data_IF_330928090087
#
_entry.id   IF_330928090087
#
_cell.length_a   1.000
_cell.length_b   1.000
_cell.length_c   1.000
_cell.angle_alpha   90.00
_cell.angle_beta   90.00
_cell.angle_gamma   90.00
#
_symmetry.space_group_name_H-M   'P 1'
#
loop_
_entity.id
_entity.type
_entity.pdbx_description
1 polymer ?
#
# COMPACT_ATOMS: atom_id res chain seq x y z
N UNK A 1 31.38 -40.71 -11.99
CA UNK A 1 30.28 -40.49 -11.14
C UNK A 1 29.90 -39.40 -10.50
N UNK A 2 29.33 -38.92 -10.74
CA UNK A 2 29.24 -37.86 -10.28
C UNK A 2 28.13 -37.81 -8.57
N UNK A 3 28.42 -37.01 -8.02
CA UNK A 3 27.57 -37.39 -6.46
C UNK A 3 26.39 -36.33 -6.47
N UNK A 4 26.24 -36.17 -5.47
CA UNK A 4 25.09 -34.86 -5.37
C UNK A 4 25.59 -33.25 -5.50
N UNK A 5 26.73 -33.39 -5.64
CA UNK A 5 27.47 -31.91 -5.38
C UNK A 5 27.38 -31.39 -6.91
N UNK A 6 27.60 -32.66 -8.14
CA UNK A 6 27.70 -32.18 -9.49
C UNK A 6 26.00 -32.20 -9.61
N UNK A 7 25.18 -32.15 -9.08
CA UNK A 7 24.00 -31.66 -9.93
C UNK A 7 23.48 -29.88 -8.87
N UNK A 8 24.56 -28.93 -8.73
CA UNK A 8 24.69 -27.64 -8.41
C UNK A 8 23.78 -27.69 -6.89
N UNK A 9 23.76 -28.39 -5.83
CA UNK A 9 23.14 -28.70 -4.60
C UNK A 9 24.17 -27.97 -4.44
N UNK A 10 23.67 -27.18 -2.92
CA UNK A 10 24.16 -26.29 -1.74
C UNK A 10 25.11 -27.32 -0.95
N UNK A 11 26.56 -27.12 -0.65
CA UNK A 11 27.68 -27.85 -0.37
C UNK A 11 27.07 -28.45 0.77
N UNK A 12 26.47 -27.55 1.88
CA UNK A 12 26.01 -28.25 3.24
C UNK A 12 24.96 -29.24 3.09
N UNK A 13 23.88 -28.95 1.90
CA UNK A 13 23.01 -30.08 1.54
C UNK A 13 23.33 -31.50 0.96
N UNK A 14 24.49 -31.22 0.23
CA UNK A 14 25.09 -32.43 -0.28
C UNK A 14 25.83 -32.97 1.19
N UNK A 15 26.89 -32.42 1.72
CA UNK A 15 27.22 -33.07 2.77
C UNK A 15 26.01 -34.15 3.69
N UNK A 16 24.74 -33.43 4.28
CA UNK A 16 23.86 -34.17 4.74
C UNK A 16 23.04 -34.89 4.09
N UNK A 17 23.11 -35.51 2.65
CA UNK A 17 22.80 -36.33 1.85
C UNK A 17 23.73 -37.51 2.15
N UNK A 18 25.44 -37.24 2.09
CA UNK A 18 26.25 -38.18 2.43
C UNK A 18 25.95 -38.86 3.82
N UNK A 19 25.95 -38.34 4.85
CA UNK A 19 25.88 -38.56 6.45
C UNK A 19 24.70 -39.68 6.20
N UNK A 20 23.44 -39.09 5.49
CA UNK A 20 22.36 -39.97 5.29
C UNK A 20 22.50 -41.14 4.92
N UNK A 21 23.83 -41.64 4.15
CA UNK A 21 24.04 -42.96 3.36
C UNK A 21 23.45 -42.79 1.95
N UNK A 22 22.91 -41.71 1.37
CA UNK A 22 22.86 -41.19 -0.14
C UNK A 22 24.04 -40.82 -0.54
N UNK A 23 24.62 -41.87 -1.31
CA UNK A 23 26.04 -41.68 -1.83
C UNK A 23 25.56 -41.01 -3.28
N UNK A 24 24.72 -41.29 -3.99
CA UNK A 24 24.21 -41.51 -5.45
C UNK A 24 22.84 -40.60 -5.64
N UNK A 25 22.91 -39.60 -6.59
CA UNK A 25 21.77 -39.23 -6.36
C UNK A 25 20.85 -40.38 -7.77
N UNK A 26 19.45 -40.61 -7.37
CA UNK A 26 18.67 -41.50 -8.64
C UNK A 26 18.72 -40.28 -9.73
N UNK A 27 18.43 -41.49 -11.25
CA UNK A 27 18.51 -40.87 -12.44
C UNK A 27 17.29 -39.80 -12.65
N UNK A 28 16.47 -39.95 -12.19
CA UNK A 28 15.12 -38.97 -11.79
C UNK A 28 15.46 -37.64 -10.88
N UNK A 29 16.60 -37.78 -10.25
CA UNK A 29 17.01 -36.53 -8.80
C UNK A 29 18.12 -35.93 -10.48
N UNK A 30 18.52 -36.39 -11.06
CA UNK A 30 20.04 -36.18 -12.14
C UNK A 30 19.32 -35.42 -13.02
N UNK A 31 18.07 -35.57 -13.40
CA UNK A 31 17.05 -35.11 -14.64
C UNK A 31 16.58 -33.75 -14.12
N UNK A 32 15.93 -34.04 -12.99
CA UNK A 32 15.00 -33.26 -12.17
C UNK A 32 15.78 -32.03 -11.75
N UNK A 33 16.86 -32.34 -10.71
CA UNK A 33 17.17 -31.25 -9.80
C UNK A 33 18.10 -30.06 -10.47
N UNK A 34 19.04 -30.40 -11.67
CA UNK A 34 19.41 -29.43 -12.11
C UNK A 34 18.60 -28.28 -13.11
N UNK A 35 17.64 -28.58 -13.66
CA UNK A 35 16.75 -27.63 -14.14
C UNK A 35 15.87 -27.31 -13.40
N UNK A 36 15.49 -27.48 -11.85
CA UNK A 36 14.96 -26.92 -10.79
C UNK A 36 15.91 -26.07 -10.29
N UNK A 37 16.83 -26.39 -9.65
CA UNK A 37 18.23 -25.66 -9.34
C UNK A 37 17.99 -24.19 -10.41
N UNK A 38 18.45 -24.64 -11.88
CA UNK A 38 18.41 -23.82 -12.73
C UNK A 38 17.48 -22.37 -12.47
N UNK A 39 15.79 -23.13 -12.50
CA UNK A 39 14.85 -21.58 -11.96
C UNK A 39 15.16 -21.39 -10.93
N UNK A 40 15.73 -21.83 -10.17
CA UNK A 40 15.86 -21.19 -8.31
C UNK A 40 17.13 -19.95 -8.77
N UNK A 41 18.22 -20.13 -9.17
CA UNK A 41 19.38 -19.13 -9.36
C UNK A 41 19.08 -18.28 -10.21
N UNK A 42 18.16 -18.39 -11.29
CA UNK A 42 17.99 -17.42 -12.30
C UNK A 42 16.40 -16.48 -11.65
N UNK A 43 16.11 -17.24 -10.69
CA UNK A 43 15.20 -16.27 -9.91
C UNK A 43 15.86 -15.85 -8.94
N UNK A 44 16.86 -16.11 -7.86
CA UNK A 44 17.42 -15.57 -7.04
C UNK A 44 17.66 -13.91 -7.18
N UNK A 45 17.81 -13.28 -8.15
CA UNK A 45 17.63 -12.01 -9.01
C UNK A 45 16.09 -10.97 -8.80
N UNK A 46 15.19 -12.58 -9.29
CA UNK A 46 13.38 -12.39 -8.63
C UNK A 46 13.44 -11.83 -7.44
N UNK A 47 14.17 -10.90 -6.57
CA UNK A 47 13.50 -10.26 -5.71
C UNK A 47 11.80 -9.46 -6.33
N UNK A 48 10.50 -10.74 -5.59
CA UNK A 48 9.80 -10.61 -5.84
C UNK A 48 9.26 -9.16 -7.19
N UNK A 49 9.21 -9.47 -8.46
CA UNK A 49 8.07 -8.64 -9.58
C UNK A 49 7.30 -8.51 -9.02
N UNK A 50 7.20 -7.71 -7.78
CA UNK A 50 6.01 -7.26 -6.96
C UNK A 50 4.84 -6.22 -8.14
N UNK A 51 4.66 -6.29 -8.54
CA UNK A 51 3.61 -6.03 -9.92
C UNK A 51 2.35 -5.64 -9.29
N UNK A 52 2.65 -4.45 -8.00
CA UNK A 52 1.55 -3.59 -7.78
C UNK A 52 0.24 -2.85 -9.02
N UNK A 53 -0.95 -3.42 -9.11
CA UNK A 53 -2.04 -2.93 -9.59
C UNK A 53 -2.51 -1.75 -8.99
N UNK A 54 -1.55 -0.68 -9.95
CA UNK A 54 -2.24 0.74 -9.11
C UNK A 54 -3.54 1.55 -10.31
N UNK A 55 -4.07 2.19 -10.17
CA UNK A 55 -4.72 3.30 -11.19
C UNK A 55 -4.40 3.44 -12.00
N UNK A 56 -2.64 4.34 -11.77
CA UNK A 56 -1.44 4.78 -12.51
C UNK A 56 -1.08 4.06 -13.76
N UNK A 57 -1.26 2.06 -13.65
CA UNK A 57 -0.79 1.83 -14.35
C UNK A 57 -1.48 1.44 -15.31
N UNK A 58 -1.19 1.47 -16.91
CA UNK A 58 -2.28 1.16 -17.95
C UNK A 58 -2.86 0.08 -17.76
N UNK A 59 -3.90 0.28 -18.84
CA UNK A 59 -4.65 -1.13 -18.28
C UNK A 59 -3.81 -1.96 -19.49
N UNK A 60 -3.16 -2.49 -20.05
CA UNK A 60 -2.47 -3.05 -20.88
C UNK A 60 -1.37 -4.08 -19.94
N UNK A 61 -0.86 -3.01 -19.18
CA UNK A 61 0.27 -3.72 -18.01
C UNK A 61 -0.06 -4.61 -16.84
N UNK A 62 -1.66 -4.15 -16.74
CA UNK A 62 -2.21 -4.46 -15.60
C UNK A 62 -2.47 -6.21 -16.27
N UNK A 63 -3.54 -5.91 -17.27
CA UNK A 63 -3.77 -7.21 -18.17
C UNK A 63 -2.51 -8.68 -18.26
N UNK A 64 -1.54 -7.52 -18.63
CA UNK A 64 -0.21 -8.40 -18.78
C UNK A 64 -0.02 -9.30 -17.03
N UNK A 65 0.39 -8.33 -16.10
CA UNK A 65 0.73 -8.57 -15.22
C UNK A 65 -0.56 -9.81 -14.46
N UNK A 66 -1.42 -9.73 -14.70
CA UNK A 66 -2.87 -10.75 -14.03
C UNK A 66 -2.87 -11.91 -14.97
N UNK A 67 -2.22 -11.89 -16.36
CA UNK A 67 -1.76 -13.28 -17.11
C UNK A 67 -0.58 -14.03 -16.64
N UNK A 68 0.16 -13.05 -16.16
CA UNK A 68 1.61 -13.82 -15.57
C UNK A 68 1.06 -14.51 -14.13
N UNK A 69 0.16 -13.79 -13.24
CA UNK A 69 -0.36 -14.41 -12.04
C UNK A 69 -0.97 -15.57 -12.16
N UNK A 70 -2.52 -15.44 -13.49
CA UNK A 70 -3.15 -16.04 -14.03
C UNK A 70 -2.05 -18.15 -13.84
N UNK A 71 -0.87 -17.46 -15.14
CA UNK A 71 0.11 -18.84 -15.24
C UNK A 71 1.00 -19.55 -14.01
N UNK A 72 1.09 -18.65 -12.62
CA UNK A 72 1.46 -19.39 -11.94
C UNK A 72 2.86 -18.51 -11.45
N UNK A 73 3.31 -17.79 -12.81
CA UNK A 73 4.73 -16.97 -12.47
C UNK A 73 4.92 -16.31 -11.57
N UNK A 74 3.84 -15.62 -10.98
CA UNK A 74 3.85 -14.98 -9.71
C UNK A 74 3.28 -15.29 -8.88
N UNK A 75 3.53 -15.44 -7.41
CA UNK A 75 2.70 -16.65 -6.94
C UNK A 75 1.64 -15.65 -5.86
N UNK A 76 2.36 -14.05 -6.04
CA UNK A 76 1.82 -13.02 -5.16
C UNK A 76 1.29 -11.77 -5.65
N UNK A 77 -0.14 -11.00 -5.90
CA UNK A 77 -0.60 -10.06 -6.45
C UNK A 77 -0.48 -8.86 -5.60
N UNK A 78 -0.52 -7.94 -5.54
CA UNK A 78 -0.98 -7.12 -4.64
C UNK A 78 -1.51 -5.80 -5.69
N UNK A 79 -2.45 -5.59 -5.47
CA UNK A 79 -3.51 -4.57 -5.60
C UNK A 79 -4.38 -3.43 -4.59
N UNK A 80 -4.66 -2.75 -5.71
CA UNK A 80 -5.99 -1.87 -4.65
C UNK A 80 -7.00 -2.02 -5.28
N UNK A 81 -8.36 -1.13 -4.31
CA UNK A 81 -9.33 -1.81 -5.17
C UNK A 81 -10.14 -1.24 -6.07
N UNK A 82 -9.44 -0.39 -6.69
CA UNK A 82 -9.69 0.56 -8.03
C UNK A 82 -9.50 0.02 -8.87
N UNK A 83 -7.95 -0.81 -8.66
CA UNK A 83 -7.00 -1.90 -9.79
C UNK A 83 -8.03 -2.97 -9.72
N UNK A 84 -8.59 -3.73 -8.69
CA UNK A 84 -9.40 -5.02 -8.92
C UNK A 84 -10.46 -4.67 -9.17
N UNK A 85 -11.25 -3.82 -9.81
CA UNK A 85 -12.64 -3.57 -10.41
C UNK A 85 -12.05 -3.47 -11.88
N UNK A 86 -13.11 -4.74 -12.71
CA UNK A 86 -12.96 -4.74 -13.68
C UNK A 86 -12.33 -5.87 -14.55
N UNK A 87 -11.34 -6.70 -13.60
CA UNK A 87 -10.16 -7.48 -13.74
C UNK A 87 -10.90 -9.02 -13.09
N UNK A 88 -10.60 -9.73 -13.61
CA UNK A 88 -11.02 -11.46 -13.34
C UNK A 88 -10.12 -12.24 -12.59
N UNK A 89 -9.79 -11.22 -11.30
CA UNK A 89 -9.15 -12.40 -10.73
C UNK A 89 -9.12 -13.98 -10.18
N UNK A 90 -8.56 -14.88 -10.75
CA UNK A 90 -8.76 -16.01 -10.42
C UNK A 90 -9.07 -16.42 -9.00
N UNK A 91 -9.55 -17.80 -8.57
CA UNK A 91 -10.11 -17.72 -7.58
C UNK A 91 -8.21 -18.12 -6.26
N UNK A 92 -7.87 -17.30 -5.41
CA UNK A 92 -7.47 -17.67 -4.54
C UNK A 92 -7.34 -18.77 -3.45
N UNK A 93 -5.89 -18.71 -2.48
CA UNK A 93 -6.06 -19.80 -1.60
C UNK A 93 -5.98 -18.64 -0.22
N UNK A 94 -5.21 -17.77 -0.46
CA UNK A 94 -4.94 -16.59 0.46
C UNK A 94 -5.42 -15.17 0.24
N UNK A 95 -6.07 -14.35 0.63
CA UNK A 95 -6.45 -13.15 0.98
C UNK A 95 -5.47 -12.36 1.94
N UNK A 96 -5.14 -11.33 1.75
CA UNK A 96 -4.81 -10.29 3.12
C UNK A 96 -4.80 -8.80 2.66
N UNK A 97 -5.65 -8.43 4.06
CA UNK A 97 -5.77 -7.43 3.70
C UNK A 97 -5.46 -6.27 4.37
N UNK A 98 -4.02 -5.72 3.66
CA UNK A 98 -2.67 -4.90 4.21
C UNK A 98 -3.76 -3.85 5.12
N UNK A 99 -4.55 -2.86 4.47
CA UNK A 99 -5.62 -2.24 5.25
C UNK A 99 -6.79 -2.94 5.54
N UNK A 100 -7.24 -2.39 6.85
CA UNK A 100 -8.82 -2.66 7.09
C UNK A 100 -9.59 -1.76 5.93
N UNK A 101 -10.18 -2.87 5.63
CA UNK A 101 -11.38 -1.67 4.52
C UNK A 101 -12.22 -1.00 5.10
N UNK A 102 -12.75 0.67 4.59
CA UNK A 102 -13.23 1.11 5.09
C UNK A 102 -14.87 0.90 5.01
N UNK A 103 -15.38 0.17 4.34
CA UNK A 103 -16.82 -0.12 4.40
C UNK A 103 -17.45 -1.64 4.07
N UNK A 104 -17.74 -2.38 4.71
CA UNK A 104 -17.77 -3.46 5.02
C UNK A 104 -18.22 -4.40 3.64
N UNK A 105 -19.22 -3.63 2.70
CA UNK A 105 -19.28 -4.23 1.69
C UNK A 105 -17.79 -4.43 0.86
N UNK A 106 -17.08 -3.31 0.70
CA UNK A 106 -15.64 -3.77 0.31
C UNK A 106 -14.60 -5.27 0.77
N UNK A 107 -14.76 -5.39 2.34
CA UNK A 107 -14.80 -6.35 3.07
C UNK A 107 -14.87 -7.54 1.98
N UNK A 108 -16.22 -7.78 1.99
CA UNK A 108 -16.82 -8.83 1.62
C UNK A 108 -16.77 -9.48 -0.30
N UNK A 109 -16.37 -8.12 -1.14
CA UNK A 109 -15.72 -7.94 -2.06
C UNK A 109 -14.47 -8.49 -2.26
N UNK A 110 -13.31 -8.44 -1.21
CA UNK A 110 -12.52 -8.84 -1.34
C UNK A 110 -11.90 -10.31 -1.01
N UNK A 111 -12.34 -10.80 0.30
CA UNK A 111 -12.62 -11.78 1.01
C UNK A 111 -13.38 -12.89 0.03
N UNK A 112 -14.41 -12.74 -0.87
CA UNK A 112 -14.72 -12.93 -2.00
C UNK A 112 -14.06 -13.43 -2.81
N UNK A 113 -12.77 -12.90 -3.01
CA UNK A 113 -11.59 -13.64 -4.08
C UNK A 113 -10.99 -14.98 -3.65
N UNK A 114 -11.17 -15.29 -2.36
CA UNK A 114 -10.96 -16.77 -1.87
C UNK A 114 -12.11 -17.39 -1.71
N UNK A 115 -11.97 -18.82 -1.12
CA UNK A 115 -13.45 -19.63 -0.97
C UNK A 115 -13.97 -19.77 -2.15
N UNK A 116 -13.62 -20.14 -3.30
CA UNK A 116 -15.13 -20.02 -4.42
C UNK A 116 -15.57 -21.26 -4.76
N UNK A 117 -16.59 -21.83 -5.40
CA UNK A 117 -17.20 -22.85 -5.86
C UNK A 117 -16.51 -24.28 -4.85
N UNK A 118 -16.88 -24.07 -3.44
CA UNK A 118 -16.43 -25.31 -2.49
C UNK A 118 -15.01 -25.76 -1.69
N UNK A 119 -13.98 -24.42 -2.01
CA UNK A 119 -12.75 -24.71 -2.38
C UNK A 119 -12.45 -24.06 -0.94
N UNK A 120 -11.55 -24.32 0.20
CA UNK A 120 -11.20 -24.22 1.14
C UNK A 120 -10.15 -22.67 0.95
N UNK A 121 -10.32 -21.73 1.96
CA UNK A 121 -9.83 -20.32 1.61
C UNK A 121 -9.46 -19.55 2.92
N UNK A 122 -8.79 -18.85 2.84
CA UNK A 122 -8.10 -17.73 3.99
C UNK A 122 -8.16 -16.95 4.02
N UNK A 123 -8.28 -15.69 4.69
CA UNK A 123 -8.58 -14.17 5.00
C UNK A 123 -8.18 -13.61 6.05
N UNK A 124 -7.13 -13.14 5.84
CA UNK A 124 -6.26 -12.32 6.83
C UNK A 124 -6.58 -10.70 7.09
N UNK A 125 -7.08 -9.94 7.50
CA UNK A 125 -7.27 -8.36 7.82
C UNK A 125 -6.16 -8.22 8.90
N UNK A 126 -5.05 -6.78 8.59
CA UNK A 126 -4.34 -6.31 9.32
C UNK A 126 -5.30 -5.36 10.00
N UNK A 127 -5.36 -4.96 11.27
CA UNK A 127 -6.44 -4.35 12.03
C UNK A 127 -5.17 -3.55 12.74
N UNK A 128 -5.53 -1.92 12.80
CA UNK A 128 -5.10 -1.19 13.88
C UNK A 128 -5.54 -0.81 14.81
N UNK A 129 -5.16 -0.23 16.36
CA UNK A 129 -5.61 0.31 17.19
C UNK A 129 -7.04 1.33 17.00
N UNK A 130 -6.70 2.18 15.91
CA UNK A 130 -7.94 3.15 15.23
C UNK A 130 -8.72 2.31 13.76
N UNK A 131 -8.65 0.80 13.79
CA UNK A 131 -9.33 0.63 13.04
C UNK A 131 -10.84 -0.30 13.42
N UNK A 132 -10.80 -0.27 14.67
CA UNK A 132 -11.50 -1.28 15.49
C UNK A 132 -13.04 -0.90 15.23
N UNK A 133 -13.35 0.21 15.08
CA UNK A 133 -14.97 0.78 14.44
C UNK A 133 -14.81 0.11 13.27
N UNK A 134 -14.40 -0.07 12.15
CA UNK A 134 -14.50 -0.22 10.99
C UNK A 134 -14.52 -2.14 10.99
N UNK A 135 -14.13 -3.07 12.08
CA UNK A 135 -13.97 -4.50 12.40
C UNK A 135 -15.87 -4.27 12.38
N UNK A 136 -15.62 -3.96 13.45
CA UNK A 136 -17.63 -3.67 14.16
C UNK A 136 -18.28 -3.39 13.24
N UNK A 137 -18.30 -2.72 12.21
CA UNK A 137 -19.18 -2.54 10.98
C UNK A 137 -19.25 -3.84 10.19
N UNK A 138 -17.97 -4.26 10.03
CA UNK A 138 -17.94 -5.63 9.05
C UNK A 138 -18.46 -6.46 9.44
N UNK A 139 -18.12 -6.99 11.16
CA UNK A 139 -18.83 -8.13 11.44
C UNK A 139 -20.77 -7.82 11.85
N UNK A 140 -20.88 -6.88 12.18
CA UNK A 140 -22.33 -6.38 11.93
C UNK A 140 -22.99 -6.69 10.66
N UNK A 141 -22.53 -6.69 9.41
CA UNK A 141 -22.78 -7.02 8.52
C UNK A 141 -22.68 -8.25 7.94
N UNK A 142 -21.60 -9.05 8.43
CA UNK A 142 -21.59 -10.46 8.25
C UNK A 142 -22.11 -11.49 9.15
N UNK A 143 -22.66 -10.96 9.95
CA UNK A 143 -23.14 -11.38 11.65
C UNK A 143 -22.65 -12.24 12.18
N UNK A 144 -21.43 -12.40 12.53
CA UNK A 144 -20.22 -13.25 12.74
C UNK A 144 -18.94 -12.41 13.06
N UNK A 145 -18.62 -12.90 14.10
CA UNK A 145 -17.56 -12.52 15.01
C UNK A 145 -16.00 -12.66 14.23
N UNK A 146 -15.39 -11.91 14.08
CA UNK A 146 -14.11 -11.84 12.96
C UNK A 146 -13.02 -12.76 14.47
N UNK A 147 -12.18 -13.78 14.21
CA UNK A 147 -11.43 -14.60 15.19
C UNK A 147 -10.03 -14.12 15.01
N UNK A 148 -9.67 -13.69 16.44
CA UNK A 148 -8.31 -12.82 16.47
C UNK A 148 -6.60 -14.20 16.22
N UNK A 149 -6.02 -13.64 14.99
CA UNK A 149 -4.83 -14.39 14.78
C UNK A 149 -3.91 -14.64 15.66
N UNK A 150 -3.46 -15.34 16.65
CA UNK A 150 -2.53 -15.67 17.68
C UNK A 150 -0.89 -15.91 16.73
N UNK A 151 -0.02 -14.63 16.99
CA UNK A 151 0.95 -14.77 16.70
C UNK A 151 2.04 -15.20 17.33
N UNK A 152 2.97 -16.17 16.88
CA UNK A 152 3.85 -16.49 17.97
C UNK A 152 5.45 -15.20 17.83
N UNK A 153 5.64 -14.34 19.21
CA UNK A 153 6.50 -13.39 19.05
C UNK A 153 8.13 -13.45 18.60
N UNK A 154 8.27 -14.62 19.11
CA UNK A 154 10.17 -15.21 19.43
C UNK A 154 10.42 -15.73 17.55
N UNK A 155 9.49 -16.52 16.66
CA UNK A 155 9.26 -16.68 15.46
C UNK A 155 9.06 -14.99 14.58
N UNK A 156 8.73 -14.01 14.95
CA UNK A 156 8.21 -12.31 14.05
C UNK A 156 9.73 -12.24 14.58
N UNK A 157 10.16 -11.86 15.82
CA UNK A 157 11.69 -11.14 15.92
C UNK A 157 12.78 -11.48 15.18
N UNK A 158 12.79 -13.06 14.99
CA UNK A 158 14.02 -13.79 14.14
C UNK A 158 13.92 -13.33 12.59
N UNK A 159 12.83 -12.64 12.18
CA UNK A 159 12.51 -12.49 10.53
C UNK A 159 12.46 -10.48 10.86
N UNK A 160 12.37 -10.16 11.88
CA UNK A 160 12.20 -8.60 11.60
C UNK A 160 13.21 -7.58 11.53
N UNK A 161 14.61 -7.87 11.47
CA UNK A 161 16.11 -7.66 10.96
C UNK A 161 15.86 -7.67 9.64
N UNK A 162 15.93 -9.10 8.88
CA UNK A 162 15.60 -8.81 7.40
C UNK A 162 14.53 -7.73 6.73
N UNK A 163 13.52 -7.83 7.52
CA UNK A 163 11.99 -7.45 6.90
C UNK A 163 12.71 -5.79 6.81
N UNK A 164 13.26 -4.95 8.14
CA UNK A 164 13.53 -3.62 7.96
C UNK A 164 14.65 -3.42 7.32
N UNK A 165 15.56 -4.42 6.61
CA UNK A 165 16.79 -3.75 6.04
C UNK A 165 15.97 -3.84 4.23
N UNK A 166 15.43 -5.03 4.07
CA UNK A 166 14.35 -5.40 3.02
C UNK A 166 13.86 -3.98 2.29
N UNK A 167 12.51 -3.20 3.66
CA UNK A 167 11.98 -2.17 3.95
C UNK A 167 12.43 -1.43 2.98
N UNK A 168 13.94 -0.88 3.80
CA UNK A 168 15.05 0.26 3.62
C UNK A 168 15.46 0.39 2.15
N UNK A 169 15.73 -1.19 1.94
CA UNK A 169 16.12 -1.23 0.37
C UNK A 169 15.33 -1.06 -0.40
N UNK A 170 14.07 -1.10 -0.38
CA UNK A 170 13.00 -0.96 -1.46
C UNK A 170 12.33 0.79 -1.16
N UNK A 171 12.67 1.33 -0.04
CA UNK A 171 12.30 2.94 -0.02
C UNK A 171 13.26 3.38 -0.74
N UNK A 172 14.99 2.97 -0.75
CA UNK A 172 15.65 3.29 -1.30
C UNK A 172 15.81 3.48 -2.94
N UNK A 173 14.97 2.57 -3.22
CA UNK A 173 14.99 1.73 -4.57
C UNK A 173 13.73 2.58 -5.60
N UNK A 174 12.62 2.72 -4.90
CA UNK A 174 11.57 3.54 -4.61
C UNK A 174 11.89 5.29 -4.81
N UNK A 175 12.84 5.65 -4.11
CA UNK A 175 13.08 6.96 -4.31
C UNK A 175 14.20 7.17 -5.69
N UNK A 176 14.74 6.41 -6.05
CA UNK A 176 16.24 6.40 -6.69
C UNK A 176 14.93 6.28 -8.55
N UNK A 177 14.09 5.77 -7.92
CA UNK A 177 13.06 5.60 -9.62
C UNK A 177 12.37 6.50 -9.73
N UNK A 178 12.58 7.38 -10.17
CA UNK A 178 12.03 8.68 -10.70
C UNK A 178 10.89 8.94 -11.35
N UNK A 179 9.71 8.36 -10.38
CA UNK A 179 8.37 8.34 -10.74
C UNK A 179 8.14 9.67 -10.60
N UNK A 180 8.03 10.36 -9.97
CA UNK A 180 7.67 11.86 -10.49
C UNK A 180 8.38 12.80 -11.85
N UNK A 181 9.45 12.37 -12.31
CA UNK A 181 10.24 13.05 -13.09
C UNK A 181 9.21 12.52 -14.62
N UNK A 182 9.33 10.91 -14.80
CA UNK A 182 8.90 10.70 -15.74
C UNK A 182 7.02 10.83 -15.90
N UNK A 183 6.76 11.18 -14.31
CA UNK A 183 5.35 12.34 -14.86
C UNK A 183 5.18 13.40 -15.15
N UNK A 184 6.29 14.26 -14.53
CA UNK A 184 6.05 15.44 -14.91
C UNK A 184 6.83 15.20 -16.39
N UNK A 185 7.79 14.29 -16.92
CA UNK A 185 7.82 14.91 -18.88
C UNK A 185 6.57 14.16 -18.85
N UNK A 186 5.78 13.37 -19.05
CA UNK A 186 4.64 12.86 -19.55
C UNK A 186 3.54 14.02 -19.56
N UNK A 187 3.75 14.60 -18.45
CA UNK A 187 2.40 15.95 -18.51
C UNK A 187 2.97 17.27 -19.46
N UNK A 188 4.32 17.35 -19.30
CA UNK A 188 4.51 18.37 -20.25
C UNK A 188 4.66 17.93 -22.05
N UNK A 189 4.87 16.26 -21.99
CA UNK A 189 4.56 16.28 -23.73
C UNK A 189 3.15 16.34 -23.55
N UNK A 190 2.21 15.90 -22.68
CA UNK A 190 0.76 16.25 -23.21
C UNK A 190 0.45 18.22 -23.32
N UNK A 191 0.77 18.67 -22.85
CA UNK A 191 0.84 20.22 -22.87
C UNK A 191 1.12 20.53 -24.43
N UNK A 192 2.50 20.03 -24.78
CA UNK A 192 2.89 20.18 -25.96
C UNK A 192 1.83 19.66 -27.10
N UNK A 193 1.12 18.52 -26.64
CA UNK A 193 0.50 18.07 -27.35
C UNK A 193 -1.09 18.70 -27.91
N UNK A 194 -1.14 19.19 -26.78
CA UNK A 194 -2.75 20.29 -26.43
C UNK A 194 -2.17 21.77 -27.34
N UNK A 195 -0.64 22.14 -27.55
CA UNK A 195 -0.27 23.51 -27.98
C UNK A 195 -0.42 24.53 -27.32
N UNK A 196 -0.19 24.23 -25.94
CA UNK A 196 -0.60 24.98 -24.88
C UNK A 196 1.41 25.04 -24.51
N UNK A 197 2.32 26.03 -24.57
CA UNK A 197 3.74 26.08 -24.40
C UNK A 197 4.11 25.87 -22.40
N UNK A 198 4.80 24.70 -22.29
CA UNK A 198 4.56 24.14 -21.07
C UNK A 198 5.23 25.38 -19.78
N UNK A 199 6.14 26.45 -20.28
CA UNK A 199 6.57 27.03 -19.64
C UNK A 199 5.88 28.83 -19.22
N UNK A 200 5.28 28.95 -20.32
CA UNK A 200 4.23 30.43 -20.09
C UNK A 200 3.36 29.83 -19.23
N UNK A 201 2.51 28.55 -19.43
CA UNK A 201 1.59 28.08 -18.48
C UNK A 201 1.89 27.99 -16.75
N UNK A 202 3.08 27.51 -16.85
CA UNK A 202 3.46 27.33 -15.63
C UNK A 202 3.73 28.71 -14.73
N UNK A 203 4.41 29.35 -15.90
CA UNK A 203 4.32 31.24 -15.48
C UNK A 203 3.22 31.92 -14.91
N UNK A 204 1.69 31.73 -15.76
CA UNK A 204 0.36 32.23 -15.87
C UNK A 204 0.18 31.25 -14.09
N UNK A 205 0.31 30.16 -13.90
CA UNK A 205 -0.07 29.49 -12.75
C UNK A 205 0.88 30.00 -11.52
N UNK A 206 2.00 30.28 -11.50
CA UNK A 206 2.84 30.64 -10.87
C UNK A 206 2.00 32.05 -10.10
N UNK A 207 1.96 32.79 -11.00
CA UNK A 207 1.50 34.70 -10.99
C UNK A 207 0.41 34.11 -10.31
N UNK A 208 -1.05 33.37 -10.74
CA UNK A 208 -2.04 33.28 -10.57
C UNK A 208 -2.20 32.99 -8.79
N UNK A 209 -1.27 31.80 -8.68
CA UNK A 209 -0.92 31.34 -6.93
C UNK A 209 -0.66 32.15 -6.05
N UNK A 210 0.35 33.53 -6.61
CA UNK A 210 0.79 34.54 -5.80
C UNK A 210 -0.57 35.68 -5.50
N UNK A 211 -1.23 35.54 -6.43
CA UNK A 211 -2.34 36.42 -6.26
C UNK A 211 -3.63 36.17 -5.33
N UNK A 212 -3.65 34.34 -5.34
CA UNK A 212 -4.94 34.30 -4.31
C UNK A 212 -3.92 33.77 -3.08
N UNK A 213 -2.86 33.37 -3.02
CA UNK A 213 -2.05 33.76 -1.49
C UNK A 213 -2.18 35.32 -0.76
N UNK A 214 -2.65 36.90 -1.67
CA UNK A 214 -2.33 37.66 -1.80
C UNK A 214 -3.65 37.62 -0.67
N UNK A 215 -4.49 37.28 -1.95
CA UNK A 215 -6.57 38.01 -1.50
C UNK A 215 -6.60 36.77 -0.12
N UNK A 216 -5.71 35.82 0.21
CA UNK A 216 -6.48 34.70 1.36
C UNK A 216 -5.88 35.40 2.59
N UNK A 217 -4.37 36.21 2.62
CA UNK A 217 -3.68 37.14 3.73
C UNK A 217 -4.55 38.02 3.86
N UNK A 218 -5.31 38.59 3.04
CA UNK A 218 -6.30 39.87 3.34
C UNK A 218 -7.28 39.51 3.43
N UNK A 219 -7.90 38.56 3.03
CA UNK A 219 -9.62 38.27 3.60
C UNK A 219 -9.10 37.72 5.18
N UNK A 220 -8.16 36.93 6.07
CA UNK A 220 -7.64 36.77 6.90
C UNK A 220 -7.40 37.87 7.98
N UNK A 221 -6.49 39.20 7.57
CA UNK A 221 -6.42 39.76 8.37
C UNK A 221 -8.05 40.98 8.44
N UNK A 222 -8.58 41.00 7.50
CA UNK A 222 -10.07 41.72 7.81
C UNK A 222 -10.80 40.99 8.37
N UNK A 223 -10.69 39.64 8.51
CA UNK A 223 -11.73 38.75 9.37
C UNK A 223 -11.27 39.08 10.84
N UNK A 224 -9.86 39.09 11.36
CA UNK A 224 -9.52 39.62 12.62
C UNK A 224 -9.77 40.76 12.53
N UNK A 225 -9.49 41.58 11.81
CA UNK A 225 -9.58 42.72 12.52
C UNK A 225 -11.42 43.48 12.79
N UNK A 226 -12.49 42.80 11.92
CA UNK A 226 -13.82 42.71 11.94
C UNK A 226 -14.11 41.85 13.62
N UNK A 227 -13.85 40.73 13.92
CA UNK A 227 -13.95 39.89 15.06
C UNK A 227 -13.21 40.78 16.54
N UNK A 228 -11.79 41.29 16.20
CA UNK A 228 -11.43 42.57 17.17
C UNK A 228 -12.50 43.45 17.45
N UNK A 229 -12.79 43.97 16.59
CA UNK A 229 -13.66 45.31 16.81
C UNK A 229 -15.16 44.77 17.73
N UNK A 230 -15.64 43.51 16.45
CA UNK A 230 -16.86 42.94 17.66
C UNK A 230 -17.02 42.90 19.55
N UNK A 231 -15.29 42.20 19.54
CA UNK A 231 -14.92 41.72 20.74
C UNK A 231 -14.85 42.97 21.59
N UNK A 232 -14.08 44.13 21.09
CA UNK A 232 -13.74 45.42 22.05
C UNK A 232 -15.28 45.83 21.98
N UNK A 233 -16.31 46.06 21.07
CA UNK A 233 -17.80 46.23 20.92
C UNK A 233 -18.46 45.37 22.60
N UNK A 234 -18.14 44.28 22.35
CA UNK A 234 -18.65 43.58 23.49
C UNK A 234 -18.32 43.45 24.96
N UNK A 235 -17.11 43.51 25.10
CA UNK A 235 -16.16 44.27 26.36
C UNK A 235 -16.94 45.84 27.08
N UNK A 236 -17.09 46.62 26.10
CA UNK A 236 -17.50 47.52 26.34
C UNK A 236 -18.89 47.94 26.82
N UNK A 237 -19.68 46.99 26.27
CA UNK A 237 -20.68 47.09 26.78
C UNK A 237 -21.40 46.51 27.93
N UNK A 238 -20.47 45.11 28.21
CA UNK A 238 -20.27 44.12 29.45
C UNK A 238 -20.16 45.33 30.54
N UNK A 239 -19.05 46.05 30.06
CA UNK A 239 -18.35 47.12 31.35
C UNK A 239 -19.45 47.88 32.05
N UNK A 240 -19.99 48.57 30.48
CA UNK A 240 -21.01 49.55 31.26
C UNK A 240 -22.31 48.90 31.62
N UNK A 241 -22.77 47.36 31.50
CA UNK A 241 -24.12 46.51 32.16
C UNK A 241 -23.17 46.42 33.94
N UNK A 242 -22.06 46.10 33.82
CA UNK A 242 -21.15 45.70 35.48
C UNK A 242 -21.18 46.83 36.47
N UNK A 243 -20.57 48.34 35.86
CA UNK A 243 -21.12 49.49 36.64
C UNK A 243 -22.38 49.88 36.79
N UNK A 244 -23.55 49.87 36.26
CA UNK A 244 -24.71 49.92 36.28
C UNK A 244 -25.12 48.62 37.71
N UNK A 245 -25.02 47.29 37.50
CA UNK A 245 -25.17 46.57 38.29
C UNK A 245 -24.87 46.70 39.64
N UNK A 246 -23.31 47.30 39.56
CA UNK A 246 -22.61 48.06 41.33
C UNK A 246 -23.34 49.51 41.71
N UNK A 247 -23.85 49.97 40.50
CA UNK A 247 -24.49 51.25 41.21
C UNK A 247 -25.91 51.06 41.78
N UNK A 248 -26.61 49.79 41.41
CA UNK A 248 -27.93 49.49 41.64
C UNK A 248 -27.55 48.65 43.13
N UNK A 249 -26.43 48.63 42.96
CA UNK A 249 -26.54 47.09 44.53
C UNK A 249 -25.69 48.34 45.96
N UNK A 250 -25.35 49.50 45.65
CA UNK A 250 -25.15 50.32 46.66
C UNK A 250 -25.74 51.97 46.77
N UNK A 251 -27.53 51.25 46.30
CA UNK A 251 -28.53 52.08 46.62
C UNK A 251 -29.40 51.26 47.57
#
# INVERSE_FOLDING_TARGET
MAGFRALGLDPWLASQAEQLGLSRPTPVQEACIPPALQEFLSHRSALCELKATSHKVAKKQRFAALAKFKSSVFKILIATDVAARGLDIPTVQVVINHNTPGLPKIYIHRVGRTARAGRHGIAITLVTQYDIHLIHAVEEQIKMKLQEFSTEEQKVLKILTQVNVVRRECEIRLEATDFDEKKEINKRKQMILEGKDPDLEMQRKAELAKIKKKKLKFQSQVHQTLQERQQKQLQQKLRKQARRKKQKQAK
#
